data_IF_015286911092
#
_entry.id   IF_015286911092
#
_cell.length_a   1.000
_cell.length_b   1.000
_cell.length_c   1.000
_cell.angle_alpha   90.00
_cell.angle_beta   90.00
_cell.angle_gamma   90.00
#
_symmetry.space_group_name_H-M   'P 1'
#
loop_
_entity.id
_entity.type
_entity.pdbx_description
1 polymer ?
#
# COMPACT_ATOMS: atom_id res chain seq x y z
N UNK A 1 -17.51 2.28 15.95
CA UNK A 1 -17.08 1.45 15.25
C UNK A 1 -18.38 0.78 14.65
N UNK A 2 -19.96 0.77 14.70
CA UNK A 2 -20.60 0.18 14.12
C UNK A 2 -20.94 1.37 12.54
N UNK A 3 -20.60 2.51 12.67
CA UNK A 3 -20.96 3.04 11.21
C UNK A 3 -19.95 2.79 10.20
N UNK A 4 -18.60 2.16 10.59
CA UNK A 4 -17.52 2.02 9.42
C UNK A 4 -17.77 1.58 8.69
N UNK A 5 -18.22 0.78 8.59
CA UNK A 5 -18.44 -0.12 7.14
C UNK A 5 -19.77 0.60 6.32
N UNK A 6 -20.48 1.19 6.99
CA UNK A 6 -21.74 2.36 6.22
C UNK A 6 -20.92 3.19 5.51
N UNK A 7 -19.95 4.43 6.25
CA UNK A 7 -19.16 5.34 5.85
C UNK A 7 -17.98 4.59 4.44
N UNK A 8 -17.58 3.22 5.10
CA UNK A 8 -17.16 3.00 3.59
C UNK A 8 -17.88 2.79 2.44
N UNK A 9 -18.77 2.60 2.30
CA UNK A 9 -19.71 2.05 1.51
C UNK A 9 -20.27 3.48 0.22
N UNK A 10 -20.74 4.18 1.50
CA UNK A 10 -20.38 6.11 1.31
C UNK A 10 -19.56 6.65 0.28
N UNK A 11 -18.00 6.47 1.07
CA UNK A 11 -16.70 6.78 0.29
C UNK A 11 -17.00 5.76 -1.45
N UNK A 12 -17.19 4.73 -0.98
CA UNK A 12 -17.06 4.18 -2.50
C UNK A 12 -17.92 4.87 -3.25
N UNK A 13 -19.33 4.71 -2.81
CA UNK A 13 -20.35 5.88 -3.77
C UNK A 13 -19.53 7.40 -4.63
N UNK A 14 -18.91 8.14 -3.59
CA UNK A 14 -17.94 9.68 -4.29
C UNK A 14 -17.12 9.01 -5.09
N UNK A 15 -16.35 8.21 -4.60
CA UNK A 15 -14.99 7.66 -5.54
C UNK A 15 -15.57 7.28 -6.87
N UNK A 16 -16.91 6.39 -7.16
CA UNK A 16 -17.37 6.14 -8.06
C UNK A 16 -17.84 7.03 -9.23
N UNK A 17 -18.56 8.29 -8.52
CA UNK A 17 -18.92 9.40 -9.23
C UNK A 17 -17.68 10.11 -9.70
N UNK A 18 -16.34 10.56 -9.11
CA UNK A 18 -15.37 10.68 -9.25
C UNK A 18 -14.74 10.02 -11.00
N UNK A 19 -15.23 8.94 -10.74
CA UNK A 19 -14.50 8.12 -11.74
C UNK A 19 -15.04 7.99 -12.71
N UNK A 20 -16.44 8.23 -13.03
CA UNK A 20 -17.28 8.31 -13.91
C UNK A 20 -17.35 9.39 -14.79
N UNK A 21 -16.93 10.84 -13.50
CA UNK A 21 -16.91 12.36 -14.08
C UNK A 21 -15.36 12.50 -14.43
N UNK A 22 -14.28 11.81 -14.35
CA UNK A 22 -12.82 12.46 -14.37
C UNK A 22 -12.74 12.98 -15.59
N UNK A 23 -13.54 12.71 -16.77
CA UNK A 23 -13.31 13.33 -18.01
C UNK A 23 -14.14 14.46 -18.49
N UNK A 24 -14.72 14.82 -17.43
CA UNK A 24 -15.32 16.51 -17.27
C UNK A 24 -14.47 17.46 -16.76
N UNK A 25 -14.84 18.14 -18.35
CA UNK A 25 -14.09 19.65 -18.33
C UNK A 25 -14.62 20.15 -17.33
N UNK A 26 -14.07 21.44 -16.86
CA UNK A 26 -14.03 22.61 -15.81
C UNK A 26 -15.51 23.39 -16.59
N UNK A 27 -15.43 23.69 -17.72
CA UNK A 27 -16.75 24.15 -18.38
C UNK A 27 -17.38 23.52 -19.05
N UNK A 28 -17.46 22.09 -18.84
CA UNK A 28 -18.65 21.25 -19.40
C UNK A 28 -19.45 21.17 -18.29
N UNK A 29 -20.89 20.68 -18.62
CA UNK A 29 -22.38 20.42 -18.00
C UNK A 29 -22.24 18.98 -17.36
N UNK A 30 -22.51 18.73 -16.03
CA UNK A 30 -22.93 17.47 -16.13
C UNK A 30 -24.47 17.72 -15.31
N UNK A 31 -25.20 16.51 -15.98
CA UNK A 31 -26.79 16.39 -15.56
C UNK A 31 -27.00 16.72 -14.22
N UNK A 32 -28.50 17.08 -13.57
CA UNK A 32 -29.07 17.46 -12.07
C UNK A 32 -28.98 15.96 -11.52
N UNK A 33 -29.52 14.76 -12.42
CA UNK A 33 -29.09 13.67 -11.12
C UNK A 33 -27.92 13.45 -10.72
N UNK A 34 -26.53 13.46 -11.72
CA UNK A 34 -25.02 13.16 -11.01
C UNK A 34 -24.98 13.68 -9.42
N UNK A 35 -25.59 15.33 -9.76
CA UNK A 35 -25.36 16.07 -8.87
C UNK A 35 -26.54 15.46 -7.67
N UNK A 36 -27.78 15.10 -7.83
CA UNK A 36 -28.40 14.75 -6.95
C UNK A 36 -28.26 13.70 -6.10
N UNK A 37 -27.51 12.09 -7.17
CA UNK A 37 -27.09 11.31 -6.02
C UNK A 37 -25.32 11.93 -5.27
N UNK A 38 -25.09 12.45 -5.42
CA UNK A 38 -23.73 13.43 -4.92
C UNK A 38 -24.53 13.72 -3.75
N UNK A 39 -24.94 14.66 -3.54
CA UNK A 39 -26.16 15.26 -2.58
C UNK A 39 -26.97 14.55 -1.72
N UNK A 40 -27.25 13.17 -2.26
CA UNK A 40 -27.98 12.12 -1.40
C UNK A 40 -26.87 11.31 -0.64
N UNK A 41 -25.38 11.06 -1.61
CA UNK A 41 -25.07 10.12 -0.54
C UNK A 41 -24.36 11.39 0.72
N UNK A 42 -24.04 12.58 0.54
CA UNK A 42 -23.78 13.54 1.52
C UNK A 42 -24.77 13.44 2.88
N UNK A 43 -26.04 13.62 2.31
CA UNK A 43 -27.22 13.57 3.33
C UNK A 43 -27.14 12.57 4.06
N UNK A 44 -26.87 11.15 3.43
CA UNK A 44 -26.64 10.05 4.01
C UNK A 44 -25.26 9.92 4.67
N UNK A 45 -24.47 10.10 4.51
CA UNK A 45 -23.08 10.93 5.30
C UNK A 45 -23.45 11.50 6.53
N UNK A 46 -24.62 12.33 6.30
CA UNK A 46 -24.63 13.25 7.44
C UNK A 46 -25.36 12.85 8.59
N UNK A 47 -26.43 12.09 8.03
CA UNK A 47 -26.83 11.03 8.97
C UNK A 47 -26.26 10.08 9.60
N UNK A 48 -25.69 8.60 8.82
CA UNK A 48 -25.09 8.33 9.83
C UNK A 48 -23.91 8.52 10.45
N UNK A 49 -22.70 9.50 10.46
CA UNK A 49 -22.26 10.53 11.31
C UNK A 49 -22.54 11.07 12.32
N UNK A 50 -23.78 11.74 12.25
CA UNK A 50 -24.41 12.77 12.97
C UNK A 50 -23.45 14.28 12.75
N UNK A 51 -22.90 14.47 11.69
CA UNK A 51 -21.87 15.37 11.38
C UNK A 51 -22.77 16.45 10.71
N UNK A 52 -22.36 17.73 10.85
CA UNK A 52 -23.24 18.82 9.79
C UNK A 52 -22.06 18.94 8.60
N UNK A 53 -22.74 18.26 7.98
CA UNK A 53 -21.82 18.52 6.12
C UNK A 53 -22.96 18.84 5.16
N UNK A 54 -23.26 19.89 5.83
CA UNK A 54 -24.22 20.77 4.59
C UNK A 54 -23.52 21.69 3.79
N UNK A 55 -22.02 22.19 3.96
CA UNK A 55 -21.30 22.86 3.53
C UNK A 55 -20.87 22.01 2.16
N UNK A 56 -20.98 20.76 2.01
CA UNK A 56 -20.28 20.01 1.26
C UNK A 56 -21.73 19.79 0.34
N UNK A 57 -23.07 20.18 0.48
CA UNK A 57 -24.19 20.11 -0.94
C UNK A 57 -23.91 21.39 -1.57
N UNK A 58 -24.27 20.45 -2.84
CA UNK A 58 -24.23 21.41 -4.01
C UNK A 58 -25.94 22.31 -4.10
N UNK A 59 -25.49 23.28 -3.93
CA UNK A 59 -27.22 24.21 -4.15
C UNK A 59 -27.59 24.30 -4.97
N UNK A 60 -28.90 23.88 -5.26
CA UNK A 60 -29.78 24.01 -6.39
C UNK A 60 -30.11 25.54 -7.19
N UNK A 61 -29.28 26.13 -6.43
CA UNK A 61 -29.42 27.63 -7.35
C UNK A 61 -27.80 28.22 -8.38
N UNK A 62 -27.17 27.25 -8.06
CA UNK A 62 -25.98 26.94 -9.39
C UNK A 62 -26.44 26.03 -10.79
N UNK A 63 -27.58 25.77 -10.79
CA UNK A 63 -28.02 25.11 -11.87
C UNK A 63 -28.41 25.66 -12.93
N UNK A 64 -27.75 25.74 -14.17
CA UNK A 64 -28.17 26.32 -15.27
C UNK A 64 -29.50 25.86 -15.96
N UNK A 65 -30.58 26.73 -16.28
CA UNK A 65 -31.84 26.27 -17.36
C UNK A 65 -31.45 26.28 -18.58
N UNK A 66 -31.08 24.77 -19.18
CA UNK A 66 -30.80 24.43 -20.66
C UNK A 66 -32.06 24.53 -21.93
N UNK A 67 -32.76 25.07 -21.25
CA UNK A 67 -34.29 24.92 -22.00
C UNK A 67 -35.10 23.49 -21.85
N UNK A 68 -36.76 23.02 -21.97
CA UNK A 68 -37.58 21.89 -21.90
C UNK A 68 -37.01 21.02 -20.25
N UNK A 69 -37.03 22.23 -19.45
CA UNK A 69 -37.18 21.56 -18.10
C UNK A 69 -35.56 20.83 -17.50
N UNK A 70 -34.89 20.78 -18.42
CA UNK A 70 -33.53 20.38 -18.40
C UNK A 70 -32.56 20.99 -17.33
N UNK A 71 -32.17 20.68 -16.74
CA UNK A 71 -31.13 21.75 -15.78
C UNK A 71 -29.91 21.07 -15.08
N UNK A 72 -28.77 22.05 -15.46
CA UNK A 72 -27.26 21.26 -16.02
C UNK A 72 -26.26 22.03 -14.40
N UNK A 73 -25.04 21.34 -14.15
CA UNK A 73 -24.29 22.31 -13.01
C UNK A 73 -23.19 21.87 -13.80
N UNK A 74 -21.99 23.08 -14.10
CA UNK A 74 -21.00 23.40 -14.18
C UNK A 74 -20.07 22.13 -13.78
N UNK A 75 -19.35 21.52 -14.30
CA UNK A 75 -18.32 20.32 -13.90
C UNK A 75 -17.49 21.04 -13.31
N UNK A 76 -17.07 21.93 -12.97
CA UNK A 76 -16.48 22.52 -11.80
C UNK A 76 -16.48 22.38 -10.56
N UNK A 77 -18.51 23.12 -10.64
CA UNK A 77 -18.95 22.92 -9.15
C UNK A 77 -19.01 21.81 -8.57
N UNK A 78 -19.31 20.37 -9.23
CA UNK A 78 -19.45 18.82 -8.60
C UNK A 78 -17.96 18.25 -8.70
N UNK A 79 -16.80 18.77 -9.12
CA UNK A 79 -15.71 18.49 -9.05
C UNK A 79 -15.20 19.26 -7.72
N UNK A 80 -15.31 20.15 -7.57
CA UNK A 80 -14.70 20.71 -6.53
C UNK A 80 -15.28 19.79 -5.29
N UNK A 81 -16.58 20.30 -5.12
CA UNK A 81 -17.41 19.53 -3.94
C UNK A 81 -17.11 18.17 -3.82
N UNK A 82 -16.90 17.26 -5.03
CA UNK A 82 -16.86 15.84 -4.95
C UNK A 82 -15.17 15.73 -4.34
N UNK A 83 -14.56 16.53 -4.95
CA UNK A 83 -13.34 16.30 -4.35
C UNK A 83 -12.92 16.24 -2.72
N UNK A 84 -13.71 17.98 -2.50
CA UNK A 84 -13.84 18.14 -1.26
C UNK A 84 -14.08 16.85 -0.15
N UNK A 85 -15.47 16.67 -0.48
CA UNK A 85 -16.28 15.67 0.54
C UNK A 85 -15.09 14.23 -0.09
N UNK A 86 -14.50 13.49 -0.82
CA UNK A 86 -13.56 12.91 -0.24
C UNK A 86 -12.57 12.83 0.31
N UNK A 87 -11.86 14.32 0.00
CA UNK A 87 -10.69 14.36 1.14
C UNK A 87 -11.26 14.37 2.90
N UNK A 88 -12.19 15.18 3.14
CA UNK A 88 -13.15 15.28 4.33
C UNK A 88 -12.87 14.05 5.16
N UNK A 89 -13.92 13.29 4.41
CA UNK A 89 -14.23 11.78 4.94
C UNK A 89 -13.15 11.03 4.93
N UNK A 90 -11.98 10.70 3.94
CA UNK A 90 -10.96 10.27 3.98
C UNK A 90 -10.20 10.62 5.43
N UNK A 91 -9.91 12.04 5.44
CA UNK A 91 -9.44 12.36 6.76
C UNK A 91 -10.12 12.17 7.89
N UNK A 92 -11.46 12.63 7.83
CA UNK A 92 -11.94 12.20 9.32
C UNK A 92 -11.67 11.09 9.64
N UNK A 93 -12.33 10.06 8.86
CA UNK A 93 -12.76 8.57 9.41
C UNK A 93 -11.12 7.86 9.21
N UNK A 94 -10.11 7.81 9.19
CA UNK A 94 -9.22 7.54 8.46
C UNK A 94 -9.20 6.65 7.81
N UNK A 95 -10.26 6.98 6.65
CA UNK A 95 -10.26 6.13 5.77
C UNK A 95 -9.35 6.84 4.80
N UNK A 96 -8.19 7.05 5.15
CA UNK A 96 -7.00 6.95 4.41
C UNK A 96 -7.07 5.99 3.63
N UNK A 97 -6.72 6.24 2.02
CA UNK A 97 -6.81 5.35 1.12
C UNK A 97 -5.78 4.57 1.01
N UNK A 98 -5.70 3.18 1.23
CA UNK A 98 -4.78 2.18 1.12
C UNK A 98 -4.01 2.26 -0.25
N UNK A 99 -4.30 3.28 -1.36
CA UNK A 99 -4.30 3.37 -2.40
C UNK A 99 -3.45 4.82 -2.66
N UNK A 100 -3.35 5.89 -2.15
CA UNK A 100 -2.09 6.61 -2.58
C UNK A 100 -1.45 6.46 -1.73
N UNK A 101 -1.26 6.01 -0.36
CA UNK A 101 -0.17 5.77 0.31
C UNK A 101 0.40 3.76 -0.10
N UNK A 102 0.07 3.16 -0.83
CA UNK A 102 0.22 1.99 -0.93
C UNK A 102 1.24 2.87 -2.35
N UNK A 103 0.53 3.47 -3.53
CA UNK A 103 1.47 4.17 -4.40
C UNK A 103 2.92 4.44 -4.16
N UNK A 104 2.79 5.43 -2.88
CA UNK A 104 3.79 6.06 -2.44
C UNK A 104 4.92 5.00 -2.08
N UNK A 105 4.45 4.09 -1.33
CA UNK A 105 4.92 3.00 -0.83
C UNK A 105 6.10 2.00 -1.82
N UNK A 106 4.97 1.87 -2.76
CA UNK A 106 5.40 0.64 -3.82
C UNK A 106 6.40 1.67 -4.93
N UNK A 107 6.13 3.02 -4.81
CA UNK A 107 7.43 4.00 -5.25
C UNK A 107 8.65 3.64 -4.88
N UNK A 108 8.39 3.87 -3.80
CA UNK A 108 10.09 3.91 -2.75
C UNK A 108 10.54 2.59 -2.76
N UNK A 109 10.42 1.15 -2.88
CA UNK A 109 10.60 0.37 -3.15
C UNK A 109 12.23 0.16 -4.17
N UNK A 110 13.24 -0.47 -3.89
CA UNK A 110 14.04 0.53 -4.81
C UNK A 110 14.67 -1.02 -5.83
N UNK A 111 14.39 -1.92 -4.91
CA UNK A 111 15.00 -3.38 -5.85
C UNK A 111 13.73 -4.08 -6.76
N UNK A 112 14.48 -3.86 -8.16
CA UNK A 112 14.12 -4.29 -8.91
C UNK A 112 13.38 -5.59 -8.72
N UNK A 113 13.65 -6.34 -8.30
CA UNK A 113 13.31 -8.05 -8.47
C UNK A 113 12.33 -8.06 -7.77
N UNK A 114 12.14 -7.46 -6.64
CA UNK A 114 11.26 -6.93 -5.11
C UNK A 114 9.54 -6.35 -6.63
N UNK A 115 10.42 -5.92 -7.10
CA UNK A 115 9.05 -5.08 -7.86
C UNK A 115 8.22 -6.17 -8.54
N UNK A 116 9.19 -6.61 -9.88
CA UNK A 116 8.94 -7.24 -10.81
C UNK A 116 8.32 -8.72 -10.55
N UNK A 117 8.42 -9.41 -9.26
CA UNK A 117 8.37 -10.30 -9.03
C UNK A 117 6.94 -10.85 -7.47
N UNK A 118 6.84 -9.72 -6.74
CA UNK A 118 5.81 -9.27 -6.05
C UNK A 118 4.82 -8.06 -6.46
N UNK A 119 5.04 -7.46 -6.85
CA UNK A 119 3.92 -6.25 -7.06
C UNK A 119 2.49 -7.29 -7.65
N UNK A 120 2.51 -7.94 -8.59
CA UNK A 120 1.55 -8.23 -9.13
C UNK A 120 0.87 -9.30 -8.16
N UNK A 121 1.66 -10.58 -7.43
CA UNK A 121 1.26 -10.94 -6.51
C UNK A 121 0.65 -9.96 -5.32
N UNK A 122 1.20 -9.32 -4.86
CA UNK A 122 0.14 -8.26 -3.74
C UNK A 122 -0.91 -7.67 -4.03
N UNK A 123 -0.92 -7.35 -5.77
CA UNK A 123 -2.39 -6.63 -6.28
C UNK A 123 -3.72 -7.87 -6.49
N UNK A 124 -3.17 -9.14 -6.19
CA UNK A 124 -4.42 -10.40 -5.83
C UNK A 124 -5.13 -10.28 -4.82
N UNK A 125 -6.39 -10.42 -5.25
CA UNK A 125 -7.54 -10.52 -3.83
C UNK A 125 -6.99 -11.30 -2.75
N UNK A 126 -5.83 -12.00 -2.76
CA UNK A 126 -5.77 -13.22 -1.98
C UNK A 126 -4.39 -13.71 -2.11
N UNK A 127 -4.27 -14.65 -0.96
CA UNK A 127 -2.47 -15.49 -1.29
C UNK A 127 -1.47 -14.65 -1.08
N UNK A 128 -1.84 -14.06 0.03
CA UNK A 128 -0.41 -12.64 0.27
C UNK A 128 0.56 -13.91 1.24
N UNK A 129 0.51 -15.07 1.77
CA UNK A 129 1.65 -15.76 2.12
C UNK A 129 3.05 -16.34 1.25
N UNK A 130 2.65 -15.94 -0.28
CA UNK A 130 3.25 -15.95 -1.82
C UNK A 130 4.24 -14.85 -1.52
N UNK A 131 3.37 -13.52 -1.53
CA UNK A 131 4.61 -12.13 -1.73
C UNK A 131 5.74 -12.32 -0.59
N UNK A 132 5.28 -12.82 1.06
CA UNK A 132 6.35 -13.18 1.42
C UNK A 132 7.49 -13.89 1.32
N UNK A 133 7.46 -15.07 0.66
CA UNK A 133 7.76 -16.08 0.10
C UNK A 133 8.84 -16.00 -1.21
N UNK A 134 8.40 -14.67 -1.90
CA UNK A 134 8.96 -14.73 -3.21
C UNK A 134 9.76 -13.36 -2.38
N UNK A 135 9.39 -12.85 -1.40
CA UNK A 135 10.17 -11.34 -1.20
C UNK A 135 11.47 -12.04 -0.22
N UNK A 136 11.08 -13.35 0.69
CA UNK A 136 12.05 -13.89 1.46
C UNK A 136 13.11 -14.69 0.11
N UNK A 137 12.70 -15.41 -0.68
CA UNK A 137 13.55 -15.72 -1.59
C UNK A 137 14.49 -15.33 -2.45
N UNK A 138 14.47 -13.97 -2.55
CA UNK A 138 14.68 -12.69 -3.74
C UNK A 138 16.38 -12.73 -2.38
N UNK A 139 15.58 -12.31 -1.24
CA UNK A 139 16.93 -12.14 0.36
C UNK A 139 17.67 -12.90 0.15
N UNK A 140 17.23 -14.52 0.36
CA UNK A 140 18.42 -15.55 0.14
C UNK A 140 19.21 -16.15 -1.27
N UNK A 141 18.90 -15.15 -2.08
CA UNK A 141 19.66 -14.88 -3.29
C UNK A 141 20.61 -14.32 -3.52
N UNK A 142 19.93 -13.08 -2.84
CA UNK A 142 21.28 -11.58 -2.98
C UNK A 142 22.67 -12.15 -1.92
N UNK A 143 21.81 -12.65 -0.52
CA UNK A 143 22.50 -13.02 0.26
C UNK A 143 23.79 -14.08 -0.43
N UNK A 144 23.31 -14.76 -1.05
CA UNK A 144 23.86 -16.15 -1.77
C UNK A 144 24.53 -15.66 -2.80
N UNK A 145 24.26 -14.42 -3.68
CA UNK A 145 24.97 -13.75 -4.68
C UNK A 145 26.49 -12.92 -4.21
N UNK A 146 26.39 -12.52 -3.00
CA UNK A 146 27.07 -11.44 -2.48
C UNK A 146 28.04 -12.08 -1.65
N UNK A 147 27.54 -13.45 -0.80
CA UNK A 147 28.87 -14.05 -0.04
C UNK A 147 29.36 -15.32 -1.37
N UNK A 148 29.26 -15.70 -2.11
CA UNK A 148 29.55 -16.18 -3.08
C UNK A 148 29.26 -18.12 -2.32
N UNK A 149 28.31 -18.34 -1.53
CA UNK A 149 28.17 -19.54 -0.92
C UNK A 149 26.99 -20.20 -1.98
N UNK A 150 27.03 -21.55 -2.19
CA UNK A 150 26.05 -22.33 -3.08
C UNK A 150 24.91 -22.78 -2.49
N UNK A 151 23.87 -23.12 -3.48
CA UNK A 151 22.66 -23.43 -2.93
C UNK A 151 21.88 -24.27 -1.61
N UNK A 152 23.44 -25.10 -1.37
CA UNK A 152 23.25 -26.04 -0.04
C UNK A 152 22.81 -25.14 1.05
N UNK A 153 23.31 -23.99 1.27
CA UNK A 153 23.03 -22.82 2.06
C UNK A 153 21.41 -22.09 1.96
N UNK A 154 21.08 -22.66 2.79
CA UNK A 154 19.40 -21.61 2.75
C UNK A 154 19.11 -21.79 4.14
N UNK A 155 18.28 -20.59 4.22
CA UNK A 155 17.26 -20.43 5.87
C UNK A 155 18.54 -19.99 6.64
N UNK A 156 18.32 -20.49 8.09
CA UNK A 156 19.17 -19.88 9.00
C UNK A 156 20.54 -19.73 8.71
N UNK A 157 20.85 -21.43 8.16
CA UNK A 157 22.63 -22.26 8.13
C UNK A 157 22.62 -20.60 6.98
N UNK A 158 22.39 -20.14 5.85
CA UNK A 158 22.58 -19.46 5.00
C UNK A 158 22.40 -17.76 5.91
N UNK A 159 22.21 -17.35 6.50
CA UNK A 159 22.60 -16.26 7.53
C UNK A 159 23.49 -16.21 8.52
N UNK A 160 23.89 -17.11 8.98
CA UNK A 160 24.82 -17.53 9.82
C UNK A 160 26.04 -17.49 9.00
N UNK A 161 26.37 -18.24 8.16
CA UNK A 161 27.66 -18.34 7.29
C UNK A 161 27.27 -16.97 6.77
N UNK A 162 27.14 -16.86 5.94
CA UNK A 162 26.79 -15.04 5.77
C UNK A 162 27.23 -14.17 6.20
N UNK A 163 26.51 -14.06 7.54
CA UNK A 163 26.49 -12.34 8.16
C UNK A 163 26.63 -12.75 9.69
N UNK A 164 27.04 -13.81 10.43
CA UNK A 164 27.31 -14.04 11.76
C UNK A 164 28.44 -12.51 12.30
N UNK A 165 27.91 -12.19 12.83
CA UNK A 165 28.87 -10.82 13.19
C UNK A 165 30.19 -11.07 13.44
N UNK A 166 30.60 -12.10 14.17
CA UNK A 166 32.31 -12.39 14.29
C UNK A 166 32.84 -13.31 13.25
N UNK A 167 31.94 -14.58 12.62
CA UNK A 167 32.98 -15.46 12.13
C UNK A 167 32.02 -15.23 10.76
N UNK A 168 31.13 -14.52 10.13
CA UNK A 168 30.56 -14.45 8.73
C UNK A 168 31.14 -14.27 7.54
N UNK A 169 30.93 -14.56 6.38
CA UNK A 169 31.97 -14.32 5.09
C UNK A 169 31.70 -12.80 4.77
N UNK A 170 30.54 -12.22 4.83
CA UNK A 170 30.44 -10.91 4.81
C UNK A 170 30.13 -9.78 5.88
N UNK A 171 30.65 -9.06 5.53
CA UNK A 171 31.10 -7.62 6.79
C UNK A 171 30.09 -6.24 6.45
N UNK A 172 29.41 -6.39 7.19
CA UNK A 172 28.43 -4.61 6.95
C UNK A 172 28.74 -4.35 7.58
N UNK A 173 28.90 -2.38 7.18
CA UNK A 173 28.82 -0.86 7.67
C UNK A 173 28.56 -0.79 9.11
N UNK A 174 29.10 -0.32 9.85
CA UNK A 174 28.51 -0.32 11.08
C UNK A 174 29.40 -0.59 12.75
N UNK A 175 29.19 -0.79 13.82
CA UNK A 175 29.71 -1.69 14.80
C UNK A 175 29.77 -2.15 14.86
N UNK A 176 30.00 -3.00 15.66
CA UNK A 176 30.49 -4.83 16.47
C UNK A 176 28.63 -5.08 16.63
N UNK A 177 28.08 -4.24 17.56
CA UNK A 177 26.49 -3.73 17.98
C UNK A 177 25.36 -3.81 17.05
N UNK A 178 26.25 -2.89 15.96
CA UNK A 178 25.23 -2.87 15.05
C UNK A 178 24.91 -3.92 13.93
N UNK A 179 26.20 -4.71 13.62
CA UNK A 179 26.21 -5.67 12.91
C UNK A 179 25.12 -7.39 13.43
N UNK A 180 25.33 -7.01 14.89
CA UNK A 180 24.69 -8.07 15.56
C UNK A 180 23.25 -7.89 15.23
N UNK A 181 23.16 -6.93 15.63
CA UNK A 181 21.36 -6.07 15.33
C UNK A 181 20.85 -6.55 14.28
N UNK A 182 21.89 -6.29 13.14
CA UNK A 182 21.35 -6.66 11.68
C UNK A 182 21.16 -8.38 11.33
N UNK A 183 22.21 -9.01 12.16
CA UNK A 183 22.64 -10.82 11.76
C UNK A 183 20.90 -11.21 12.74
N UNK A 184 20.95 -10.82 13.95
CA UNK A 184 19.47 -11.10 14.39
C UNK A 184 18.58 -10.51 13.63
N UNK A 185 17.78 -9.77 13.29
CA UNK A 185 16.96 -9.01 12.27
C UNK A 185 16.83 -10.32 11.13
N UNK A 186 17.79 -10.39 10.15
CA UNK A 186 17.52 -11.03 9.33
C UNK A 186 17.68 -12.31 9.69
N UNK A 187 17.88 -13.20 10.71
CA UNK A 187 17.97 -14.71 10.96
C UNK A 187 16.19 -14.59 12.01
N UNK A 188 16.16 -13.93 12.58
CA UNK A 188 14.41 -13.53 12.96
C UNK A 188 13.42 -13.76 11.48
N UNK A 189 13.67 -12.98 10.43
CA UNK A 189 12.91 -12.34 9.55
C UNK A 189 12.79 -14.51 8.67
N UNK A 190 13.58 -14.66 8.50
CA UNK A 190 14.20 -16.17 8.52
C UNK A 190 13.22 -17.71 9.07
N UNK A 191 13.67 -17.22 10.57
CA UNK A 191 12.79 -17.71 11.42
C UNK A 191 10.91 -17.90 11.40
N UNK A 192 10.92 -16.98 10.98
CA UNK A 192 9.33 -16.03 11.91
C UNK A 192 8.47 -16.24 10.58
N UNK A 193 9.16 -15.72 9.05
CA UNK A 193 8.49 -15.63 8.20
C UNK A 193 8.81 -16.85 6.75
N UNK A 194 9.80 -16.54 6.79
CA UNK A 194 10.50 -17.57 5.76
C UNK A 194 10.33 -19.09 5.48
N UNK A 195 10.42 -19.47 7.28
CA UNK A 195 10.39 -20.89 7.63
C UNK A 195 8.74 -21.04 7.14
N UNK A 196 7.96 -20.36 7.76
CA UNK A 196 6.65 -20.61 7.81
C UNK A 196 5.55 -20.77 5.91
N UNK A 197 5.87 -19.46 5.38
CA UNK A 197 5.16 -19.54 4.53
C UNK A 197 6.19 -20.64 3.09
N UNK A 198 7.24 -20.64 3.44
CA UNK A 198 7.91 -22.18 2.73
C UNK A 198 7.49 -23.51 2.83
N UNK A 199 6.79 -24.06 4.21
CA UNK A 199 6.77 -24.73 4.65
C UNK A 199 4.62 -25.36 4.58
N UNK A 200 4.34 -24.12 4.50
CA UNK A 200 2.97 -23.96 4.86
C UNK A 200 2.17 -22.93 4.07
N UNK A 201 1.04 -23.62 3.71
CA UNK A 201 0.31 -22.54 3.04
C UNK A 201 -0.37 -21.41 3.96
N UNK A 202 -0.52 -20.02 4.05
CA UNK A 202 -0.76 -19.45 5.20
C UNK A 202 -1.73 -18.70 4.85
N UNK A 203 -2.99 -18.26 4.83
CA UNK A 203 -3.96 -17.33 4.47
C UNK A 203 -4.35 -16.78 5.40
N UNK A 204 -4.18 -16.39 6.26
CA UNK A 204 -4.02 -15.46 7.64
C UNK A 204 -3.41 -14.23 7.21
N UNK A 205 -2.62 -14.01 6.38
CA UNK A 205 -2.03 -12.59 6.02
C UNK A 205 -2.84 -12.26 6.03
N UNK A 206 -2.56 -10.44 5.70
CA UNK A 206 -3.33 -9.91 4.97
C UNK A 206 -2.45 -9.22 3.77
N UNK A 207 -2.78 -8.15 3.13
CA UNK A 207 -2.33 -7.81 1.70
C UNK A 207 -1.47 -6.44 2.29
N UNK A 208 -1.86 -5.90 3.37
CA UNK A 208 -1.01 -4.56 4.56
C UNK A 208 0.12 -5.26 5.19
N UNK A 209 -0.28 -6.64 5.91
CA UNK A 209 1.26 -7.25 6.63
C UNK A 209 2.00 -7.96 5.23
N UNK A 210 1.54 -8.20 4.65
CA UNK A 210 3.07 -9.03 3.07
C UNK A 210 3.54 -7.85 2.23
N UNK A 211 2.85 -6.38 2.40
CA UNK A 211 3.09 -5.65 1.81
C UNK A 211 4.45 -4.78 2.64
N UNK A 212 4.03 -4.93 4.33
CA UNK A 212 5.10 -4.41 5.21
C UNK A 212 6.39 -5.26 5.50
N UNK A 213 6.03 -6.76 5.15
CA UNK A 213 7.24 -7.59 5.15
C UNK A 213 8.13 -7.19 4.01
N UNK A 214 7.48 -7.03 2.80
CA UNK A 214 8.20 -6.66 1.91
C UNK A 214 8.83 -5.72 1.89
N UNK A 215 8.68 -4.49 1.85
CA UNK A 215 9.23 -3.29 2.35
C UNK A 215 10.33 -3.05 3.27
N UNK A 216 9.96 -4.10 4.25
CA UNK A 216 10.98 -4.36 5.27
C UNK A 216 12.02 -5.31 4.02
N UNK A 217 11.59 -6.21 3.61
CA UNK A 217 12.57 -6.81 3.01
C UNK A 217 13.90 -6.07 1.95
N UNK A 218 12.83 -5.13 1.37
CA UNK A 218 13.66 -4.49 0.23
C UNK A 218 14.62 -3.65 1.11
N UNK A 219 14.33 -2.58 1.92
CA UNK A 219 15.33 -2.17 2.94
C UNK A 219 16.75 -2.93 3.35
N UNK A 220 16.22 -4.51 3.62
CA UNK A 220 17.68 -5.37 3.95
C UNK A 220 18.44 -5.86 2.97
N UNK A 221 17.92 -5.95 1.77
CA UNK A 221 18.45 -5.77 0.21
C UNK A 221 19.47 -4.71 0.06
N UNK A 222 19.30 -3.60 0.37
CA UNK A 222 19.63 -2.22 0.52
C UNK A 222 21.29 -2.72 1.45
N UNK A 223 20.97 -2.93 2.94
CA UNK A 223 22.31 -3.19 3.60
C UNK A 223 23.14 -4.47 3.01
N UNK A 224 22.37 -5.49 2.54
CA UNK A 224 22.84 -6.32 2.34
C UNK A 224 23.95 -6.03 0.91
N UNK A 225 23.60 -5.19 -0.13
CA UNK A 225 24.06 -4.44 -1.45
C UNK A 225 25.59 -4.12 -0.84
N UNK A 226 25.46 -3.31 0.56
CA UNK A 226 26.83 -2.44 0.53
C UNK A 226 27.54 -3.27 1.37
N UNK A 227 27.05 -4.78 1.91
CA UNK A 227 28.37 -5.74 2.43
C UNK A 227 29.43 -5.74 1.65
N UNK A 228 30.91 -6.10 2.14
CA UNK A 228 31.94 -6.56 1.60
C UNK A 228 32.51 -7.85 2.09
N UNK A 229 33.14 -8.58 1.33
CA UNK A 229 33.46 -9.98 1.93
C UNK A 229 34.22 -9.40 2.75
N UNK A 230 34.33 -10.27 4.37
CA UNK A 230 35.78 -10.16 5.20
C UNK A 230 37.01 -10.47 4.32
N UNK A 231 38.09 -9.36 4.54
CA UNK A 231 39.40 -10.00 3.91
C UNK A 231 40.16 -10.94 5.30
N UNK A 232 40.56 -11.96 4.86
CA UNK A 232 40.88 -12.55 6.22
C UNK A 232 42.06 -11.72 6.46
N UNK A 233 42.22 -11.76 7.98
CA UNK A 233 43.33 -10.77 7.90
C UNK A 233 45.07 -11.89 7.63
#
# INVERSE_FOLDING_TARGET
MENLKEIKVLSGRLKGIARTCASVKNTDYVEIFVVNDYNGIITELANTTQDNLSFLLIPSSEASAMGSGIYRYKGIILKTKLDQAIEFVQAKYEITGGISNLGNVIKSIADPEIKERCLDILGADGNFDRVIREATTILEDRIRKVSGLNSSYYGVKLITEALHHKDGILEIEGEESEREGIYHILRGITLSFRQETHHKICDHFTQDEAMKVMVMIDLLLQIIGRAKKKTKP
#
